data_IF_846742995844
#
_entry.id   IF_846742995844
#
_cell.length_a   1.000
_cell.length_b   1.000
_cell.length_c   1.000
_cell.angle_alpha   90.00
_cell.angle_beta   90.00
_cell.angle_gamma   90.00
#
_symmetry.space_group_name_H-M   'P 1'
#
loop_
_entity.id
_entity.type
_entity.pdbx_description
1 polymer ?
#
# COMPACT_ATOMS: atom_id res chain seq x y z
N UNK A 1 -8.83 -27.95 -45.73
CA UNK A 1 -8.57 -28.17 -44.47
C UNK A 1 -7.03 -27.64 -43.65
N UNK A 2 -7.74 -26.72 -43.33
CA UNK A 2 -6.44 -25.87 -42.58
C UNK A 2 -7.02 -24.67 -41.36
N UNK A 3 -8.32 -25.11 -40.58
CA UNK A 3 -8.24 -24.53 -39.55
C UNK A 3 -7.46 -23.76 -38.52
N UNK A 4 -6.45 -22.40 -38.73
CA UNK A 4 -5.75 -21.56 -37.62
C UNK A 4 -6.14 -21.75 -36.49
N UNK A 5 -5.15 -22.54 -35.17
CA UNK A 5 -4.92 -22.41 -33.81
C UNK A 5 -4.79 -21.14 -33.26
N UNK A 6 -6.06 -20.43 -32.92
CA UNK A 6 -6.32 -18.98 -32.33
C UNK A 6 -5.35 -19.03 -30.75
N UNK A 7 -4.53 -18.63 -31.16
CA UNK A 7 -3.59 -18.27 -29.48
C UNK A 7 -4.62 -17.66 -28.85
N UNK A 8 -4.87 -18.53 -27.53
CA UNK A 8 -5.48 -17.62 -26.27
C UNK A 8 -4.64 -17.13 -25.98
N UNK A 9 -4.46 -15.78 -25.81
CA UNK A 9 -3.73 -14.78 -24.98
C UNK A 9 -5.07 -14.82 -23.42
N UNK A 10 -4.34 -15.52 -22.25
CA UNK A 10 -4.71 -15.83 -21.31
C UNK A 10 -5.53 -14.30 -20.50
N UNK A 11 -6.44 -14.28 -20.15
CA UNK A 11 -7.24 -12.65 -20.32
C UNK A 11 -6.91 -12.62 -18.62
N UNK A 12 -6.33 -11.50 -18.69
CA UNK A 12 -6.40 -11.02 -16.37
C UNK A 12 -7.83 -10.67 -16.57
N UNK A 13 -7.97 -12.30 -15.38
CA UNK A 13 -9.35 -11.70 -14.72
C UNK A 13 -10.37 -10.61 -14.61
N UNK A 14 -10.83 -10.97 -15.10
CA UNK A 14 -11.83 -9.06 -15.35
C UNK A 14 -12.86 -9.34 -14.22
N UNK A 15 -12.85 -9.91 -12.74
CA UNK A 15 -13.83 -9.59 -11.76
C UNK A 15 -14.08 -8.56 -10.94
N UNK A 16 -13.88 -7.31 -11.24
CA UNK A 16 -13.83 -6.49 -10.75
C UNK A 16 -14.97 -6.75 -9.30
N UNK A 17 -15.35 -7.42 -9.12
CA UNK A 17 -16.02 -8.19 -7.61
C UNK A 17 -15.05 -8.63 -6.87
N UNK A 18 -13.97 -9.10 -7.16
CA UNK A 18 -13.13 -10.06 -7.01
C UNK A 18 -11.95 -8.84 -6.13
N UNK A 19 -11.76 -7.44 -6.73
CA UNK A 19 -11.05 -6.34 -6.55
C UNK A 19 -11.33 -5.15 -5.34
N UNK A 20 -12.33 -5.80 -5.20
CA UNK A 20 -12.49 -4.59 -3.98
C UNK A 20 -10.88 -4.51 -2.65
N UNK A 21 -10.81 -3.47 -2.96
CA UNK A 21 -9.23 -3.21 -2.18
C UNK A 21 -9.86 -3.23 -0.79
N UNK A 22 -9.18 -3.92 0.14
CA UNK A 22 -9.48 -3.77 2.10
C UNK A 22 -9.16 -2.17 1.85
N UNK A 23 -10.05 -1.63 2.65
CA UNK A 23 -10.30 -0.25 3.00
C UNK A 23 -10.08 0.90 1.74
N UNK A 24 -10.17 2.22 1.74
CA UNK A 24 -9.94 3.36 0.72
C UNK A 24 -8.61 3.73 0.43
N UNK A 25 -8.89 3.76 -0.92
CA UNK A 25 -7.38 4.61 -1.35
C UNK A 25 -7.07 5.93 -0.45
N UNK A 26 -6.07 6.26 0.26
CA UNK A 26 -4.99 7.89 0.52
C UNK A 26 -4.86 8.15 -0.94
N UNK A 27 -5.62 9.60 -0.98
CA UNK A 27 -4.93 10.33 -2.37
C UNK A 27 -3.91 10.79 -1.84
N UNK A 28 -3.02 11.33 -3.14
CA UNK A 28 -1.43 10.93 -3.33
C UNK A 28 -1.13 12.32 -2.21
N UNK A 29 -1.89 13.87 -1.74
CA UNK A 29 -0.82 14.95 -1.52
C UNK A 29 0.05 14.80 -0.24
N UNK A 30 -1.09 14.18 0.61
CA UNK A 30 -0.34 13.44 1.82
C UNK A 30 0.61 12.23 2.00
N UNK A 31 0.00 11.07 0.83
CA UNK A 31 0.43 10.15 1.33
C UNK A 31 1.85 9.37 1.75
N UNK A 32 2.61 10.49 0.94
CA UNK A 32 3.98 10.44 0.98
C UNK A 32 4.43 10.44 2.22
N UNK A 33 3.99 11.97 3.15
CA UNK A 33 4.47 12.26 3.92
C UNK A 33 3.97 11.65 5.40
N UNK A 34 2.62 11.34 5.71
CA UNK A 34 2.65 10.13 6.13
C UNK A 34 3.39 8.53 6.28
N UNK A 35 3.40 8.23 5.50
CA UNK A 35 3.98 7.02 5.09
C UNK A 35 5.37 7.32 5.84
N UNK A 36 6.23 8.94 5.28
CA UNK A 36 7.86 9.07 6.26
C UNK A 36 7.72 9.30 7.41
N UNK A 37 6.67 9.48 7.72
CA UNK A 37 6.28 9.87 9.34
C UNK A 37 6.05 8.79 9.87
N UNK A 38 5.40 7.32 9.49
CA UNK A 38 5.35 5.77 9.96
C UNK A 38 6.60 5.14 9.98
N UNK A 39 7.55 5.63 9.22
CA UNK A 39 8.45 4.87 8.79
C UNK A 39 9.54 5.42 9.80
N UNK A 40 9.91 6.80 10.21
CA UNK A 40 10.38 7.29 11.01
C UNK A 40 10.18 6.94 12.61
N UNK A 41 9.29 6.59 12.77
CA UNK A 41 8.98 6.37 13.89
C UNK A 41 9.46 4.60 14.62
N UNK A 42 9.41 3.54 13.30
CA UNK A 42 10.08 2.60 13.61
C UNK A 42 11.81 2.00 14.02
N UNK A 43 11.89 1.66 14.93
CA UNK A 43 13.58 1.35 15.28
C UNK A 43 13.79 0.60 14.06
N UNK A 44 14.49 1.31 13.53
CA UNK A 44 15.38 0.30 12.17
C UNK A 44 16.23 -0.79 12.50
N UNK A 45 16.65 -1.06 13.66
CA UNK A 45 16.98 -2.24 14.22
C UNK A 45 16.34 -3.60 14.38
N UNK A 46 14.63 -3.24 13.82
CA UNK A 46 14.06 -4.19 13.97
C UNK A 46 13.85 -5.00 12.56
N UNK A 47 14.46 -3.64 11.55
CA UNK A 47 14.26 -4.31 9.85
C UNK A 47 15.59 -5.48 9.52
N UNK A 48 15.31 -6.64 9.69
CA UNK A 48 15.90 -7.54 8.42
C UNK A 48 16.40 -7.12 7.19
N UNK A 49 17.51 -7.04 6.96
CA UNK A 49 17.86 -6.62 5.52
C UNK A 49 17.83 -7.71 4.40
N UNK A 50 16.94 -6.97 3.19
CA UNK A 50 17.18 -8.29 2.48
C UNK A 50 18.31 -8.70 1.34
N UNK A 51 19.16 -7.73 1.38
CA UNK A 51 20.17 -7.69 0.92
C UNK A 51 21.52 -7.57 1.69
N UNK A 52 22.75 -7.44 1.56
CA UNK A 52 24.06 -6.52 1.75
C UNK A 52 23.76 -5.38 2.39
N UNK A 53 24.56 -4.69 3.21
CA UNK A 53 24.70 -3.71 3.76
C UNK A 53 25.00 -2.53 2.96
N UNK A 54 25.64 -3.09 1.52
CA UNK A 54 26.61 -2.15 0.71
C UNK A 54 25.98 -2.39 -0.38
N UNK A 55 24.62 -2.65 -0.61
CA UNK A 55 23.72 -2.12 -1.13
C UNK A 55 23.23 -1.24 -1.33
N UNK A 56 22.32 -0.75 -2.66
CA UNK A 56 22.13 0.58 -3.20
C UNK A 56 20.89 1.24 -2.16
N UNK A 57 21.05 2.58 -2.63
CA UNK A 57 19.86 2.93 -1.75
C UNK A 57 18.56 2.37 -2.01
N UNK A 58 18.29 1.77 -3.13
CA UNK A 58 17.06 0.87 -3.35
C UNK A 58 16.76 -0.10 -2.20
N UNK A 59 18.05 -0.57 -1.79
CA UNK A 59 18.44 -2.01 -0.70
C UNK A 59 18.06 -1.59 0.45
N UNK A 60 18.22 0.03 0.81
CA UNK A 60 18.23 0.08 2.50
C UNK A 60 16.65 -0.64 2.95
N UNK A 61 16.97 -1.33 4.21
CA UNK A 61 15.33 -1.54 5.09
C UNK A 61 14.84 -0.72 5.02
N UNK A 62 15.01 0.58 5.40
CA UNK A 62 13.82 2.04 5.42
C UNK A 62 13.40 2.47 4.38
N UNK A 63 14.27 2.37 3.26
CA UNK A 63 13.45 2.70 1.53
C UNK A 63 12.28 1.47 1.19
N UNK A 64 13.33 0.41 1.28
CA UNK A 64 11.93 -0.55 1.37
C UNK A 64 10.53 -0.82 1.53
N UNK A 65 11.03 -0.31 3.20
CA UNK A 65 9.43 -0.50 3.79
C UNK A 65 8.53 0.74 3.34
N UNK A 66 9.32 1.87 3.21
CA UNK A 66 8.43 2.60 3.12
C UNK A 66 8.15 2.91 1.74
N UNK A 67 8.59 2.31 0.48
CA UNK A 67 8.28 1.87 -0.74
C UNK A 67 6.91 0.74 -0.47
N UNK A 68 6.89 -0.02 0.24
CA UNK A 68 6.40 -0.85 0.28
C UNK A 68 4.66 -0.68 1.22
N UNK A 69 4.90 0.39 2.01
CA UNK A 69 4.20 1.31 2.72
C UNK A 69 3.11 1.53 1.95
N UNK A 70 3.63 2.67 1.04
CA UNK A 70 3.13 3.85 0.08
C UNK A 70 2.40 2.94 -0.80
N UNK A 71 3.18 1.76 -1.60
CA UNK A 71 2.59 0.94 -2.74
C UNK A 71 1.05 0.86 -2.07
N UNK A 72 0.79 -0.24 -0.76
CA UNK A 72 -0.36 -1.13 -0.49
C UNK A 72 -1.32 -0.21 0.65
N UNK A 73 -0.70 1.28 0.41
CA UNK A 73 -1.47 2.61 1.12
C UNK A 73 -2.34 2.77 -0.15
N UNK A 74 -1.54 2.81 -1.59
CA UNK A 74 -2.41 3.02 -2.76
C UNK A 74 -2.51 2.18 -3.44
N UNK A 75 -2.79 1.03 -3.17
CA UNK A 75 -3.64 -0.22 -3.56
C UNK A 75 -2.67 -1.18 -4.43
N UNK A 76 -1.76 -1.17 -4.82
CA UNK A 76 -0.44 -1.75 -5.61
C UNK A 76 0.38 -2.67 -4.84
N UNK A 77 0.18 -3.69 -4.64
CA UNK A 77 0.60 -5.01 -4.14
C UNK A 77 1.21 -6.03 -4.84
N UNK A 78 1.07 -6.20 -6.00
CA UNK A 78 2.13 -7.63 -6.65
C UNK A 78 3.52 -6.98 -7.05
N UNK A 79 4.45 -7.61 -6.49
CA UNK A 79 6.24 -7.21 -6.21
C UNK A 79 6.71 -6.88 -8.10
N UNK A 80 5.81 -7.63 -8.85
CA UNK A 80 6.17 -7.20 -10.22
C UNK A 80 5.84 -5.80 -11.14
N UNK A 81 4.39 -5.43 -10.04
CA UNK A 81 3.52 -4.22 -10.31
C UNK A 81 4.54 -3.31 -9.72
N UNK A 82 4.57 -3.58 -8.78
CA UNK A 82 5.38 -1.93 -7.66
C UNK A 82 6.92 -2.01 -8.47
N UNK A 83 7.42 -2.74 -8.56
CA UNK A 83 9.17 -2.69 -9.87
C UNK A 83 8.67 -1.48 -10.94
N UNK A 84 7.25 -1.99 -11.75
CA UNK A 84 7.02 -1.21 -12.70
C UNK A 84 6.52 0.17 -12.73
N UNK A 85 6.25 0.13 -11.38
CA UNK A 85 5.58 1.59 -11.42
C UNK A 85 6.91 2.34 -10.46
N UNK A 86 7.61 1.73 -9.77
CA UNK A 86 8.61 2.76 -9.41
C UNK A 86 9.42 3.22 -10.72
N UNK A 87 9.92 2.52 -12.02
CA UNK A 87 9.94 3.11 -12.99
C UNK A 87 9.25 4.47 -13.32
N UNK A 88 8.05 4.74 -13.03
CA UNK A 88 6.95 5.56 -13.72
C UNK A 88 6.65 6.98 -13.07
N UNK A 89 6.31 6.54 -11.38
CA UNK A 89 5.74 7.42 -10.15
C UNK A 89 7.08 8.28 -9.25
N UNK A 90 7.11 9.44 -10.10
CA UNK A 90 7.80 10.47 -9.58
C UNK A 90 8.36 10.24 -7.94
N UNK A 91 7.16 10.02 -7.19
CA UNK A 91 7.11 9.85 -5.90
C UNK A 91 8.15 8.55 -5.41
N UNK A 92 8.09 7.23 -6.48
CA UNK A 92 8.85 6.36 -5.75
C UNK A 92 9.76 6.13 -6.37
N UNK A 93 10.36 6.83 -7.40
CA UNK A 93 11.74 7.16 -8.16
C UNK A 93 12.44 8.05 -6.89
N UNK A 94 11.64 8.81 -6.36
CA UNK A 94 12.44 10.15 -5.40
C UNK A 94 12.60 9.20 -4.13
N UNK A 95 11.93 8.21 -3.80
CA UNK A 95 12.05 7.35 -2.00
C UNK A 95 13.22 6.68 -2.41
N UNK A 96 13.08 5.97 -3.61
CA UNK A 96 14.07 4.85 -3.91
C UNK A 96 15.82 5.75 -4.48
N UNK A 97 15.89 6.89 -4.13
CA UNK A 97 17.00 7.68 -4.67
C UNK A 97 17.89 7.14 -6.35
N UNK A 98 16.70 7.34 -7.01
CA UNK A 98 16.41 7.09 -8.54
C UNK A 98 17.48 5.66 -8.92
N UNK A 99 16.95 4.86 -7.80
CA UNK A 99 17.01 3.33 -7.94
C UNK A 99 16.36 2.45 -8.24
N UNK A 100 16.32 1.09 -8.86
CA UNK A 100 15.55 0.56 -9.10
C UNK A 100 15.72 -0.65 -7.85
N UNK A 101 14.50 -1.00 -7.10
CA UNK A 101 14.64 -2.31 -6.28
C UNK A 101 14.15 -3.45 -7.87
N UNK A 102 14.79 -4.69 -7.32
CA UNK A 102 14.25 -5.82 -8.14
C UNK A 102 12.80 -5.92 -7.03
N UNK A 103 12.12 -7.02 -7.88
CA UNK A 103 10.92 -7.28 -7.43
C UNK A 103 11.37 -8.78 -6.54
N UNK A 104 12.31 -9.32 -7.22
CA UNK A 104 12.92 -10.32 -6.03
C UNK A 104 13.27 -9.68 -4.75
N UNK A 105 13.92 -8.67 -4.57
CA UNK A 105 14.05 -7.94 -3.61
C UNK A 105 13.51 -7.87 -2.59
N UNK A 106 12.13 -7.11 -3.25
CA UNK A 106 10.50 -6.60 -2.74
C UNK A 106 10.52 -7.77 -2.31
N UNK A 107 10.14 -9.07 -2.65
CA UNK A 107 9.23 -10.35 -2.10
C UNK A 107 10.08 -10.91 -1.31
N UNK A 108 11.68 -10.54 -1.10
CA UNK A 108 12.68 -11.21 0.11
C UNK A 108 12.16 -10.81 1.05
N UNK A 109 12.21 -9.21 1.47
CA UNK A 109 12.40 -8.32 2.07
C UNK A 109 10.57 -8.04 2.77
N UNK A 110 9.78 -8.50 1.86
CA UNK A 110 8.08 -8.40 2.74
C UNK A 110 7.85 -10.04 3.19
N UNK A 111 8.84 -10.66 2.79
CA UNK A 111 8.75 -11.99 3.67
C UNK A 111 9.21 -12.00 4.60
N UNK A 112 10.37 -11.76 5.10
CA UNK A 112 10.86 -11.02 5.89
C UNK A 112 10.47 -9.87 7.69
N UNK A 113 9.89 -9.05 7.00
CA UNK A 113 9.28 -7.86 7.55
C UNK A 113 8.08 -7.61 7.49
N UNK A 114 7.09 -9.23 7.46
CA UNK A 114 5.75 -8.73 7.26
C UNK A 114 4.73 -7.95 8.38
N UNK A 115 5.38 -8.39 9.17
CA UNK A 115 4.99 -7.75 10.71
C UNK A 115 5.30 -6.35 10.88
N UNK A 116 6.40 -5.93 10.58
CA UNK A 116 6.49 -4.21 10.46
C UNK A 116 5.90 -3.50 9.65
N UNK A 117 5.67 -3.81 8.32
CA UNK A 117 5.12 -3.41 7.20
C UNK A 117 3.40 -3.26 7.71
N UNK A 118 3.21 -4.45 8.08
CA UNK A 118 1.78 -4.24 8.58
C UNK A 118 1.44 -3.23 9.93
N UNK A 119 2.22 -3.15 10.56
CA UNK A 119 2.44 -2.34 12.02
C UNK A 119 2.63 -0.63 10.69
N UNK A 120 3.16 -0.62 9.77
CA UNK A 120 3.55 0.80 9.17
C UNK A 120 2.42 1.38 8.23
N UNK A 121 1.62 0.11 8.15
CA UNK A 121 0.37 0.45 6.91
C UNK A 121 -0.72 0.71 8.14
N UNK A 122 -0.65 0.16 9.18
CA UNK A 122 -1.76 0.51 10.15
C UNK A 122 -1.52 1.97 10.73
N UNK A 123 -0.66 2.62 11.00
CA UNK A 123 0.11 3.52 11.80
C UNK A 123 -0.48 4.94 10.25
N UNK A 124 -0.33 4.50 9.47
CA UNK A 124 -0.08 4.98 8.14
C UNK A 124 -1.90 5.62 7.98
N UNK A 125 -2.69 4.42 7.70
CA UNK A 125 -3.76 4.35 7.49
C UNK A 125 -4.74 4.91 8.62
N UNK A 126 -4.11 5.03 9.67
CA UNK A 126 -4.83 5.56 11.13
C UNK A 126 -4.89 7.00 10.88
N UNK A 127 -3.43 7.33 10.58
CA UNK A 127 -3.48 8.83 10.71
C UNK A 127 -3.70 9.45 9.08
N UNK A 128 -4.15 8.83 8.23
CA UNK A 128 -4.83 8.80 7.28
C UNK A 128 -5.71 9.52 7.26
N UNK A 129 -6.63 8.67 8.11
CA UNK A 129 -8.01 9.11 8.65
C UNK A 129 -8.37 9.94 9.59
N UNK A 130 -7.42 9.91 10.52
CA UNK A 130 -7.74 11.27 11.37
C UNK A 130 -7.23 12.58 10.75
N UNK A 131 -6.59 12.64 9.92
CA UNK A 131 -6.53 13.87 9.27
C UNK A 131 -7.35 14.09 7.98
N UNK A 132 -8.28 12.89 8.13
CA UNK A 132 -9.64 12.84 7.11
C UNK A 132 -10.57 13.62 7.92
N UNK A 133 -10.76 14.03 9.09
CA UNK A 133 -11.36 13.94 10.25
C UNK A 133 -12.87 14.97 9.45
N UNK A 134 -14.56 14.42 10.56
CA UNK A 134 -15.44 14.14 10.00
C UNK A 134 -15.48 16.05 8.60
N UNK A 135 -15.91 15.81 7.71
CA UNK A 135 -16.03 16.39 6.53
C UNK A 135 -17.21 17.54 6.98
N UNK A 136 -16.91 19.04 7.81
CA UNK A 136 -18.04 19.60 8.02
C UNK A 136 -18.96 19.64 6.57
N UNK A 137 -19.81 19.39 6.34
CA UNK A 137 -20.91 19.42 5.02
C UNK A 137 -21.30 20.98 5.49
N UNK A 138 -20.60 21.75 4.30
CA UNK A 138 -21.16 23.13 4.08
C UNK A 138 -22.19 23.23 3.30
N UNK A 139 -23.31 23.18 4.33
CA UNK A 139 -24.54 23.23 3.84
C UNK A 139 -24.67 24.72 3.39
N UNK A 140 -25.61 25.16 1.97
CA UNK A 140 -25.92 26.33 1.58
C UNK A 140 -26.84 26.92 2.88
N UNK A 141 -26.16 27.81 3.22
CA UNK A 141 -27.25 28.65 4.71
C UNK A 141 -28.49 28.02 4.30
N UNK A 142 -29.04 27.71 5.79
CA UNK A 142 -30.18 28.63 6.22
C UNK A 142 -31.37 27.78 6.89
N UNK A 143 -30.85 26.82 8.05
CA UNK A 143 -31.90 26.81 9.45
C UNK A 143 -31.52 25.79 10.48
N UNK A 144 -31.20 26.40 11.62
CA UNK A 144 -31.22 25.50 13.05
C UNK A 144 -30.04 24.43 12.95
N UNK A 145 -29.54 24.91 14.05
CA UNK A 145 -29.02 23.37 14.69
C UNK A 145 -29.63 22.44 15.12
N UNK A 146 -30.64 22.14 14.90
CA UNK A 146 -30.54 20.28 15.10
C UNK A 146 -29.06 20.00 15.41
N UNK A 147 -28.71 19.84 16.71
CA UNK A 147 -27.43 18.29 16.91
C UNK A 147 -28.44 17.01 16.43
N UNK A 148 -28.19 16.42 15.40
CA UNK A 148 -28.78 15.03 15.10
C UNK A 148 -27.47 14.44 15.31
N UNK A 149 -27.18 13.78 16.41
CA UNK A 149 -26.80 13.10 16.61
C UNK A 149 -26.83 11.77 15.90
N UNK A 150 -26.01 12.04 14.60
CA UNK A 150 -26.04 10.89 13.41
C UNK A 150 -24.66 10.00 13.82
N UNK A 151 -25.33 9.06 14.57
CA UNK A 151 -24.32 7.82 14.92
C UNK A 151 -23.98 7.20 13.67
N UNK A 152 -22.76 7.67 13.12
CA UNK A 152 -21.79 7.39 11.91
C UNK A 152 -20.65 7.94 11.65
N UNK A 153 -19.57 6.61 12.25
CA UNK A 153 -18.01 7.12 11.35
C UNK A 153 -16.96 8.19 12.97
N UNK A 154 -17.51 8.00 14.00
CA UNK A 154 -16.67 8.73 14.84
C UNK A 154 -15.56 8.21 15.42
N UNK A 155 -15.10 7.13 15.11
CA UNK A 155 -13.80 6.22 15.43
C UNK A 155 -13.75 5.52 14.52
N UNK A 156 -12.58 5.41 13.49
CA UNK A 156 -11.92 4.55 12.74
C UNK A 156 -10.68 4.04 14.01
N UNK A 157 -11.43 3.15 14.12
CA UNK A 157 -11.46 1.94 15.34
C UNK A 157 -9.58 1.58 15.31
N UNK A 158 -8.71 1.59 15.87
CA UNK A 158 -7.44 1.04 15.54
C UNK A 158 -7.27 -0.47 15.57
N UNK A 159 -8.65 -1.35 16.06
CA UNK A 159 -8.77 -2.55 15.50
C UNK A 159 -9.00 -2.47 13.61
N UNK A 160 -9.64 -1.55 13.27
CA UNK A 160 -10.28 -1.63 11.93
C UNK A 160 -9.26 -1.21 11.12
N UNK A 161 -7.99 -0.56 11.32
CA UNK A 161 -6.86 0.00 10.16
C UNK A 161 -5.76 -1.22 10.12
N UNK A 162 -5.61 -2.15 11.38
CA UNK A 162 -5.27 -3.46 11.93
C UNK A 162 -5.35 -4.33 10.84
N UNK A 163 -6.50 -4.77 10.96
CA UNK A 163 -7.32 -5.26 10.05
C UNK A 163 -6.90 -5.25 8.40
N UNK A 164 -7.61 -3.69 8.03
CA UNK A 164 -7.13 -3.50 6.73
C UNK A 164 -5.75 -3.59 6.36
N UNK A 165 -4.54 -3.49 7.12
CA UNK A 165 -3.67 -3.35 7.40
C UNK A 165 -3.20 -4.83 6.85
N UNK A 166 -3.34 -5.93 7.55
CA UNK A 166 -3.64 -7.39 7.67
C UNK A 166 -4.01 -8.02 6.27
N UNK A 167 -5.00 -7.44 5.55
CA UNK A 167 -5.89 -7.80 4.85
C UNK A 167 -4.61 -7.46 3.06
N UNK A 168 -4.37 -6.41 3.25
CA UNK A 168 -3.82 -5.76 2.53
C UNK A 168 -2.33 -6.70 1.83
N UNK A 169 -1.87 -7.13 3.58
CA UNK A 169 -0.17 -7.69 3.40
C UNK A 169 -0.53 -8.86 3.14
N UNK A 170 -1.54 -9.46 3.29
CA UNK A 170 -2.39 -11.16 3.00
C UNK A 170 -2.25 -11.24 1.57
N UNK A 171 -2.98 -10.19 0.87
CA UNK A 171 -3.72 -9.92 -0.20
C UNK A 171 -1.98 -9.87 -1.24
N UNK A 172 -0.97 -9.33 -0.89
CA UNK A 172 0.23 -8.72 -1.58
C UNK A 172 1.14 -10.08 -1.80
N UNK A 173 0.68 -10.70 -0.23
CA UNK A 173 1.35 -11.80 -0.77
C UNK A 173 1.14 -13.44 -1.55
N UNK A 174 -0.52 -13.56 -1.25
CA UNK A 174 -1.16 -13.85 -2.67
C UNK A 174 -1.25 -13.84 -3.46
N UNK A 175 -1.20 -12.51 -3.77
CA UNK A 175 -0.61 -12.24 -5.53
C UNK A 175 0.54 -12.95 -5.74
N UNK A 176 1.43 -12.65 -5.16
CA UNK A 176 3.03 -12.99 -5.99
C UNK A 176 2.82 -14.50 -5.55
N UNK A 177 2.39 -15.33 -5.11
CA UNK A 177 1.72 -16.68 -5.08
C UNK A 177 1.08 -17.11 -6.11
N UNK A 178 0.36 -16.31 -6.83
CA UNK A 178 -0.35 -16.83 -7.70
C UNK A 178 0.42 -16.21 -8.92
N UNK A 179 1.08 -15.79 -9.15
CA UNK A 179 2.23 -14.89 -10.78
C UNK A 179 3.22 -15.69 -10.19
N UNK A 180 3.59 -16.68 -9.72
CA UNK A 180 4.48 -18.15 -9.82
C UNK A 180 4.66 -19.16 -10.63
N UNK A 181 3.31 -19.08 -11.18
CA UNK A 181 3.24 -20.89 -11.86
C UNK A 181 3.47 -20.36 -13.19
N UNK A 182 3.75 -19.42 -13.86
CA UNK A 182 4.42 -19.48 -15.59
C UNK A 182 5.71 -20.01 -15.21
#
# INVERSE_FOLDING_TARGET
>A
MTNTETTQLHQRPTDDRQLRLPGARIENTNLRDLVLAAVRQLDPRLLIPGTAAEAGIACQPRVLLGLLTYCYASGVFSSQEIEARVRKDPILILLCGQELPDWHLIRRFRRYNRDLIQHCLEVTLYRANAASGPRASVGPEGNDPVVSAARSSDAVDRGQCGEDAGERIRWAINLDHMFLDE
#
